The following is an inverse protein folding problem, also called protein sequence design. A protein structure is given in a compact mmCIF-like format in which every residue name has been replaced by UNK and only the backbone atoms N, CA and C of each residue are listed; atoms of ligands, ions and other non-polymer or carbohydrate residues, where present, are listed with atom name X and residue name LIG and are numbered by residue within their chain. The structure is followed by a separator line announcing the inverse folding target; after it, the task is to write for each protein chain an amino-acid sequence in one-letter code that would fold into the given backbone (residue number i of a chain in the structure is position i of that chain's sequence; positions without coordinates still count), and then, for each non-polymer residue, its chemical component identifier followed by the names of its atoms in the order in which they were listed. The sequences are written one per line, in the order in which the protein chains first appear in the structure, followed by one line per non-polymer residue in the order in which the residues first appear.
data_IF_854148063760
#
_entry.id   IF_854148063760
#
_cell.length_a   1.000
_cell.length_b   1.000
_cell.length_c   1.000
_cell.angle_alpha   90.00
_cell.angle_beta   90.00
_cell.angle_gamma   90.00
#
_symmetry.space_group_name_H-M   'P 1'
#
loop_
_entity.id
_entity.type
_entity.pdbx_description
1 polymer ?
#
# COMPACT_ATOMS: atom_id res chain seq x y z
N UNK A 1 4.37 57.74 26.35
CA UNK A 1 4.72 56.33 24.77
C UNK A 1 4.03 55.22 23.93
N UNK A 2 3.54 54.72 25.04
CA UNK A 2 2.65 53.25 24.53
C UNK A 2 1.18 53.97 23.48
N UNK A 3 1.12 54.51 22.85
CA UNK A 3 -0.33 55.13 22.44
C UNK A 3 0.66 55.05 20.66
N UNK A 4 1.58 55.72 20.66
CA UNK A 4 2.85 55.54 19.48
C UNK A 4 3.06 54.49 18.69
N UNK A 5 3.33 52.87 19.89
CA UNK A 5 3.99 52.27 19.58
C UNK A 5 2.85 51.30 19.09
N UNK A 6 1.42 51.46 19.67
CA UNK A 6 0.27 51.11 18.51
C UNK A 6 -0.43 51.21 17.38
N UNK A 7 0.14 52.55 17.46
CA UNK A 7 -0.30 53.29 15.71
C UNK A 7 0.75 52.66 14.88
N UNK A 8 2.56 52.91 15.23
CA UNK A 8 3.22 52.25 14.88
C UNK A 8 2.71 50.49 14.02
N UNK A 9 2.29 49.53 14.49
CA UNK A 9 1.50 48.66 13.98
C UNK A 9 0.87 48.14 13.53
N UNK A 10 -0.54 49.05 13.49
CA UNK A 10 -1.65 49.48 12.66
C UNK A 10 -1.20 50.08 11.40
N UNK A 11 -0.05 50.02 11.11
CA UNK A 11 -0.28 51.26 9.90
C UNK A 11 0.83 50.38 8.97
N UNK A 12 0.72 49.92 8.49
CA UNK A 12 1.62 48.80 6.85
C UNK A 12 1.03 47.56 7.16
N UNK A 13 -0.66 47.13 5.89
CA UNK A 13 -0.98 45.73 5.64
C UNK A 13 -0.50 45.47 4.53
N UNK A 14 0.71 45.37 3.67
CA UNK A 14 1.60 45.74 2.15
C UNK A 14 2.05 44.38 2.01
N UNK A 15 1.59 43.16 2.88
CA UNK A 15 2.06 41.67 2.84
C UNK A 15 1.35 40.38 1.95
N UNK A 16 0.73 40.82 0.73
CA UNK A 16 0.40 39.93 0.22
C UNK A 16 0.14 40.49 -1.38
N UNK A 17 1.57 40.30 -2.04
CA UNK A 17 1.18 40.63 -3.07
C UNK A 17 1.02 39.32 -3.97
N UNK A 18 -0.07 39.28 -5.31
CA UNK A 18 -0.27 38.14 -6.34
C UNK A 18 1.32 37.81 -6.78
N UNK A 19 2.63 38.29 -6.64
CA UNK A 19 3.71 38.12 -7.35
C UNK A 19 4.17 36.82 -5.98
N UNK A 20 3.78 37.56 -4.88
CA UNK A 20 3.98 36.42 -3.45
C UNK A 20 3.21 35.04 -3.70
N UNK A 21 2.48 35.18 -3.99
CA UNK A 21 1.62 33.81 -3.89
C UNK A 21 1.87 32.84 -5.06
N UNK A 22 2.28 33.43 -6.81
CA UNK A 22 2.17 32.79 -7.14
C UNK A 22 3.93 32.14 -6.97
N UNK A 23 4.68 32.87 -6.04
CA UNK A 23 6.03 32.01 -5.93
C UNK A 23 5.98 30.93 -4.84
N UNK A 24 4.79 30.93 -3.74
CA UNK A 24 4.38 30.18 -3.31
C UNK A 24 3.74 28.94 -3.80
N UNK A 25 2.81 29.30 -4.75
CA UNK A 25 2.29 28.05 -5.37
C UNK A 25 3.73 27.46 -6.10
N UNK A 26 4.57 28.32 -6.76
CA UNK A 26 5.47 27.42 -7.69
C UNK A 26 6.43 26.41 -6.85
N UNK A 27 6.60 26.98 -5.48
CA UNK A 27 7.43 26.07 -4.83
C UNK A 27 6.48 24.69 -4.41
N UNK A 28 5.30 25.29 -4.24
CA UNK A 28 4.01 23.76 -3.98
C UNK A 28 4.20 23.00 -4.58
N UNK A 29 4.35 23.55 -6.06
CA UNK A 29 4.08 22.83 -7.12
C UNK A 29 4.77 22.06 -7.53
N UNK A 30 6.51 21.88 -7.30
CA UNK A 30 7.69 21.55 -6.86
C UNK A 30 7.73 20.22 -6.46
N UNK A 31 7.29 20.71 -4.75
CA UNK A 31 7.34 19.72 -4.28
C UNK A 31 6.15 18.86 -4.00
N UNK A 32 5.51 19.24 -4.39
CA UNK A 32 4.39 18.24 -5.03
C UNK A 32 5.01 17.02 -5.85
N UNK A 33 5.50 17.42 -7.32
CA UNK A 33 5.98 16.86 -7.85
C UNK A 33 7.55 15.73 -7.60
N UNK A 34 8.03 16.19 -6.08
CA UNK A 34 8.88 15.27 -5.94
C UNK A 34 8.60 14.15 -4.62
N UNK A 35 7.07 14.82 -4.02
CA UNK A 35 6.45 13.77 -2.93
C UNK A 35 5.56 12.94 -3.10
N UNK A 36 4.77 13.44 -4.37
CA UNK A 36 3.77 12.07 -4.88
C UNK A 36 4.50 10.71 -5.39
N UNK A 37 5.08 11.10 -6.55
CA UNK A 37 6.06 9.87 -7.02
C UNK A 37 7.26 9.07 -5.78
N UNK A 38 7.22 9.48 -4.86
CA UNK A 38 8.35 9.02 -3.70
C UNK A 38 7.41 8.39 -3.37
N UNK A 39 5.87 8.70 -2.46
CA UNK A 39 4.73 7.64 -2.01
C UNK A 39 3.82 6.63 -2.46
N UNK A 40 3.72 7.01 -4.29
CA UNK A 40 3.07 5.88 -5.08
C UNK A 40 4.29 4.55 -4.99
N UNK A 41 5.40 4.61 -5.01
CA UNK A 41 6.46 3.63 -5.34
C UNK A 41 6.70 2.71 -4.15
N UNK A 42 6.23 3.51 -3.05
CA UNK A 42 6.39 2.38 -1.71
C UNK A 42 4.74 1.98 -1.92
N UNK A 43 3.87 1.98 -1.97
CA UNK A 43 2.48 1.30 -2.15
C UNK A 43 2.83 0.01 -2.94
N UNK A 44 3.57 -0.04 -3.81
CA UNK A 44 3.67 -1.04 -5.17
C UNK A 44 4.58 -1.86 -4.53
N UNK A 45 5.67 -1.63 -4.04
CA UNK A 45 6.60 -2.49 -2.95
C UNK A 45 5.74 -3.18 -2.25
N UNK A 46 5.14 -2.59 -0.97
CA UNK A 46 4.33 -2.79 0.21
C UNK A 46 3.44 -3.81 -0.26
N UNK A 47 2.85 -3.81 -1.68
CA UNK A 47 1.95 -4.49 -2.20
C UNK A 47 2.12 -5.63 -2.80
N UNK A 48 3.29 -5.50 -3.57
CA UNK A 48 4.18 -7.00 -3.63
C UNK A 48 4.86 -7.92 -2.40
N UNK A 49 5.21 -7.06 -1.98
CA UNK A 49 6.27 -7.57 -0.70
C UNK A 49 4.43 -8.56 0.45
N UNK A 50 4.16 -7.73 0.20
CA UNK A 50 2.18 -8.35 1.18
C UNK A 50 1.62 -9.69 0.37
N UNK A 51 1.66 -9.24 -0.88
CA UNK A 51 0.74 -10.38 -1.54
C UNK A 51 2.16 -11.73 -1.93
N UNK A 52 3.08 -11.56 -2.03
CA UNK A 52 4.74 -12.59 -1.72
C UNK A 52 4.27 -13.40 -0.23
N UNK A 53 4.25 -12.35 0.66
CA UNK A 53 3.90 -13.26 2.18
C UNK A 53 3.13 -13.98 2.67
N UNK A 54 1.87 -13.42 1.48
CA UNK A 54 0.59 -14.53 1.45
C UNK A 54 0.62 -15.91 0.82
N UNK A 55 1.42 -15.71 -0.39
CA UNK A 55 1.06 -16.54 -0.91
C UNK A 55 2.73 -17.98 -0.35
N UNK A 56 3.72 -17.24 0.00
CA UNK A 56 4.43 -18.35 1.04
C UNK A 56 3.26 -18.13 2.74
N UNK A 57 2.76 -17.96 3.13
CA UNK A 57 2.06 -18.54 4.10
C UNK A 57 0.98 -19.64 3.52
N UNK A 58 0.15 -19.38 2.58
CA UNK A 58 -0.95 -20.59 1.78
C UNK A 58 0.13 -21.69 1.29
N UNK A 59 0.83 -21.46 0.99
CA UNK A 59 2.07 -22.27 0.68
C UNK A 59 2.47 -23.50 1.99
N UNK A 60 2.81 -22.73 3.36
CA UNK A 60 2.78 -23.40 3.78
C UNK A 60 1.78 -24.26 4.47
N UNK A 61 0.82 -23.83 4.39
CA UNK A 61 -0.37 -24.27 4.58
C UNK A 61 -0.95 -25.64 3.73
N UNK A 62 -0.36 -25.69 2.16
CA UNK A 62 -0.77 -26.91 1.50
C UNK A 62 0.08 -27.78 1.69
N UNK A 63 0.66 -27.37 2.07
CA UNK A 63 2.34 -28.65 2.67
C UNK A 63 1.82 -29.28 4.20
N UNK A 64 1.48 -28.23 5.16
CA UNK A 64 0.11 -29.02 6.22
C UNK A 64 -0.69 -29.40 6.10
N UNK A 65 -1.67 -29.27 5.26
CA UNK A 65 -2.73 -30.34 4.17
C UNK A 65 -1.82 -31.51 4.09
N UNK A 66 -0.77 -31.56 2.86
CA UNK A 66 -0.33 -32.65 1.86
C UNK A 66 0.17 -33.94 3.49
N UNK A 67 0.79 -32.89 4.83
CA UNK A 67 1.04 -34.01 5.96
C UNK A 67 0.40 -34.66 6.60
N UNK A 68 -1.29 -33.64 6.44
CA UNK A 68 -2.07 -34.52 7.49
C UNK A 68 -2.82 -35.31 6.37
N UNK A 69 -2.86 -35.47 5.32
CA UNK A 69 -4.04 -35.91 4.09
C UNK A 69 -3.07 -37.15 3.09
N UNK A 70 -1.68 -37.81 4.16
CA UNK A 70 -0.88 -38.50 3.64
C UNK A 70 -0.46 -38.82 2.68
N UNK A 71 0.34 -37.05 2.44
CA UNK A 71 0.75 -37.05 0.84
C UNK A 71 -0.03 -36.64 -0.07
N UNK A 72 -1.31 -36.44 -0.21
CA UNK A 72 -2.74 -35.97 -0.94
C UNK A 72 -2.82 -34.35 -1.03
N UNK A 73 -2.59 -34.06 -2.05
CA UNK A 73 -2.38 -32.04 -2.10
C UNK A 73 -4.35 -31.95 -2.71
N UNK A 74 -4.62 -30.86 -1.52
CA UNK A 74 -5.92 -30.28 -1.89
C UNK A 74 -6.13 -29.85 -3.51
N UNK A 75 -7.27 -30.46 -3.48
CA UNK A 75 -8.14 -30.21 -5.20
C UNK A 75 -8.16 -28.47 -5.47
N UNK A 76 -8.47 -27.62 -4.41
CA UNK A 76 -8.72 -26.08 -4.30
C UNK A 76 -8.25 -25.62 -3.37
N UNK A 77 -7.69 -24.14 -3.23
CA UNK A 77 -7.66 -23.49 -2.23
C UNK A 77 -8.63 -23.25 -1.03
N UNK A 78 -9.54 -23.62 -1.41
CA UNK A 78 -10.66 -23.60 -0.27
C UNK A 78 -10.86 -24.45 0.42
N UNK A 79 -10.58 -25.91 0.47
CA UNK A 79 -10.08 -27.08 1.47
C UNK A 79 -9.20 -26.36 2.34
N UNK A 80 -8.77 -25.22 2.29
CA UNK A 80 -7.92 -25.07 3.25
C UNK A 80 -8.32 -23.76 4.40
N UNK A 81 -9.35 -23.81 4.09
CA UNK A 81 -10.32 -22.86 4.62
C UNK A 81 -12.00 -23.67 5.59
N UNK A 82 -12.11 -23.48 6.51
CA UNK A 82 -11.40 -22.28 7.73
C UNK A 82 -9.97 -23.30 8.51
N UNK A 83 -9.53 -23.87 8.42
CA UNK A 83 -9.24 -25.30 9.32
C UNK A 83 -7.63 -25.09 9.42
N UNK A 84 -6.89 -24.85 8.27
CA UNK A 84 -5.78 -24.29 7.42
C UNK A 84 -5.40 -22.17 7.54
N UNK A 85 -6.61 -21.90 6.96
CA UNK A 85 -6.23 -20.51 6.40
C UNK A 85 -7.50 -19.97 6.30
N UNK A 86 -7.65 -18.63 7.35
CA UNK A 86 -8.65 -17.70 7.59
C UNK A 86 -9.33 -17.17 6.20
N UNK A 87 -8.48 -16.87 4.59
CA UNK A 87 -8.61 -15.94 3.80
C UNK A 87 -7.62 -16.69 2.83
N UNK A 88 -8.39 -16.69 1.53
CA UNK A 88 -7.04 -16.89 0.14
C UNK A 88 -6.81 -15.75 -0.94
N UNK A 89 -6.97 -14.39 0.13
CA UNK A 89 -7.28 -12.87 -0.52
C UNK A 89 -6.04 -12.48 -0.82
N UNK A 90 -5.73 -12.53 -1.93
CA UNK A 90 -4.09 -11.16 -1.77
C UNK A 90 -4.58 -10.14 -1.37
N UNK A 91 -3.72 -9.63 -0.97
CA UNK A 91 -3.88 -7.62 -0.34
C UNK A 91 -4.31 -6.82 -1.45
N UNK A 92 -4.45 -7.05 -2.47
CA UNK A 92 -4.66 -6.37 -3.91
C UNK A 92 -6.85 -6.90 -3.73
N UNK A 93 -7.39 -7.70 -2.95
CA UNK A 93 -8.22 -8.46 -3.00
C UNK A 93 -8.92 -9.76 -4.48
N UNK A 94 -7.76 -9.95 -5.21
CA UNK A 94 -7.87 -11.07 -5.82
C UNK A 94 -7.61 -11.98 -5.61
N UNK A 95 -8.07 -13.27 -6.07
CA UNK A 95 -7.87 -14.59 -5.69
C UNK A 95 -6.48 -15.25 -5.79
N UNK A 96 -5.93 -15.79 -5.13
CA UNK A 96 -4.38 -16.55 -5.34
C UNK A 96 -4.94 -17.65 -6.46
N UNK A 97 -3.31 -17.88 -7.28
CA UNK A 97 -3.36 -18.71 -8.20
C UNK A 97 -3.07 -20.42 -7.58
N UNK A 98 -4.00 -21.13 -7.62
CA UNK A 98 -3.57 -22.55 -7.26
C UNK A 98 -3.23 -23.55 -8.51
N UNK A 99 -2.12 -24.61 -8.39
CA UNK A 99 -2.11 -25.57 -9.14
C UNK A 99 -2.16 -26.94 -8.61
N UNK A 100 -3.54 -27.50 -8.58
CA UNK A 100 -3.10 -28.97 -7.91
C UNK A 100 -2.35 -29.52 -8.20
N UNK A 101 -1.83 -29.98 -9.64
CA UNK A 101 -1.46 -30.69 -9.73
C UNK A 101 0.01 -30.56 -9.30
N UNK A 102 0.26 -29.25 -8.79
CA UNK A 102 1.98 -29.51 -8.34
C UNK A 102 2.02 -29.11 -7.33
N UNK A 103 0.66 -28.88 -6.46
CA UNK A 103 0.52 -27.93 -5.40
C UNK A 103 1.04 -26.56 -4.83
N UNK A 104 1.30 -26.14 -5.92
CA UNK A 104 2.00 -24.66 -6.27
C UNK A 104 0.96 -23.31 -5.72
N UNK A 105 1.09 -22.00 -4.97
CA UNK A 105 0.73 -20.84 -4.95
C UNK A 105 1.22 -20.43 -5.68
N UNK A 106 0.47 -19.40 -6.32
CA UNK A 106 1.26 -18.00 -7.00
C UNK A 106 0.17 -17.04 -6.54
N UNK A 107 0.79 -15.59 -6.68
CA UNK A 107 0.18 -14.56 -7.19
C UNK A 107 -0.59 -14.31 -8.16
N UNK A 108 -1.48 -13.56 -7.71
CA UNK A 108 -2.47 -13.31 -9.12
C UNK A 108 -1.88 -12.33 -10.20
N UNK A 109 -1.95 -13.04 -11.51
CA UNK A 109 -1.49 -11.86 -12.24
C UNK A 109 -1.96 -10.81 -12.47
N UNK A 110 -0.75 -9.94 -12.46
CA UNK A 110 -0.63 -8.73 -12.41
C UNK A 110 -0.51 -8.13 -13.79
N UNK A 111 -2.08 -7.54 -14.52
CA UNK A 111 -1.69 -6.58 -15.61
C UNK A 111 -0.81 -5.31 -15.22
#
# INVERSE_FOLDING_TARGET
MIKAVHKFILTSQRGFTLIEMMIVLFIISVLLLIAVPNMTKSNVVVQKKSTDATVQLVQGQVAAYQTNHNGDLPDNLDELVPEYVSSITASNGKPLVYNATTGEVSAPADE
#
